data_IF_753020163415
#
_entry.id   IF_753020163415
#
_cell.length_a   1.000
_cell.length_b   1.000
_cell.length_c   1.000
_cell.angle_alpha   90.00
_cell.angle_beta   90.00
_cell.angle_gamma   90.00
#
_symmetry.space_group_name_H-M   'P 1'
#
loop_
_entity.id
_entity.type
_entity.pdbx_description
1 polymer ?
#
# COMPACT_ATOMS: atom_id res chain seq x y z
N UNK A 1 -10.18 4.03 -24.42
CA UNK A 1 -9.12 2.97 -23.70
C UNK A 1 -10.31 2.64 -22.14
N UNK A 2 -10.65 0.77 -22.02
CA UNK A 2 -10.86 0.42 -21.03
C UNK A 2 -10.71 1.44 -20.06
N UNK A 3 -11.48 1.87 -18.86
CA UNK A 3 -10.92 2.33 -17.72
C UNK A 3 -10.67 1.49 -16.62
N UNK A 4 -9.41 1.32 -16.40
CA UNK A 4 -8.23 0.29 -15.56
C UNK A 4 -8.07 0.80 -14.67
N UNK A 5 -9.02 0.09 -12.86
CA UNK A 5 -8.90 0.13 -11.95
C UNK A 5 -7.38 -0.36 -11.38
N UNK A 6 -6.98 0.47 -10.43
CA UNK A 6 -6.09 -0.10 -10.12
C UNK A 6 -6.34 -0.22 -7.97
N UNK A 7 -5.91 -1.27 -7.83
CA UNK A 7 -5.96 -1.94 -6.54
C UNK A 7 -4.49 -2.27 -5.94
N UNK A 8 -4.03 -1.41 -5.13
CA UNK A 8 -2.35 -2.06 -4.43
C UNK A 8 -2.98 -2.61 -2.86
N UNK A 9 -2.50 -3.81 -2.35
CA UNK A 9 -2.92 -4.34 -1.59
C UNK A 9 -1.68 -4.61 -0.95
N UNK A 10 -1.00 -4.07 0.64
CA UNK A 10 -0.05 -4.32 0.90
C UNK A 10 0.40 -4.29 2.67
N UNK A 11 0.70 -5.11 3.31
CA UNK A 11 1.23 -6.02 4.23
C UNK A 11 2.21 -4.80 4.78
N UNK A 12 2.35 -5.24 6.04
CA UNK A 12 3.88 -5.19 6.83
C UNK A 12 4.43 -6.36 7.07
N UNK A 13 5.83 -6.55 6.98
CA UNK A 13 7.32 -7.43 7.48
C UNK A 13 6.22 -9.09 7.09
N UNK A 14 5.68 -9.01 5.90
CA UNK A 14 5.09 -10.48 6.04
C UNK A 14 6.25 -11.29 4.89
N UNK A 15 6.81 -10.45 4.24
CA UNK A 15 8.07 -11.31 3.40
C UNK A 15 7.62 -12.48 2.48
N UNK A 16 8.06 -13.48 2.90
CA UNK A 16 7.72 -14.78 1.28
C UNK A 16 7.35 -15.77 2.42
N UNK A 17 6.85 -15.39 3.63
CA UNK A 17 5.82 -16.39 4.21
C UNK A 17 4.77 -16.77 3.99
N UNK A 18 4.18 -17.14 2.67
CA UNK A 18 2.78 -17.28 2.13
C UNK A 18 2.63 -18.34 0.75
N UNK A 19 1.49 -18.83 1.24
CA UNK A 19 0.96 -20.41 -0.07
C UNK A 19 1.70 -20.17 -1.12
N UNK A 20 1.61 -19.25 -1.83
CA UNK A 20 2.24 -18.97 -3.21
C UNK A 20 3.55 -19.05 -3.41
N UNK A 21 4.10 -18.70 -2.50
CA UNK A 21 5.50 -19.29 -2.53
C UNK A 21 5.76 -20.99 -1.85
N UNK A 22 5.55 -21.70 -1.72
CA UNK A 22 5.24 -22.60 -1.24
C UNK A 22 5.64 -22.97 0.07
N UNK A 23 5.26 -21.49 1.08
CA UNK A 23 5.26 -21.94 2.36
C UNK A 23 4.20 -22.82 2.71
N UNK A 24 3.96 -23.68 4.51
CA UNK A 24 2.58 -23.96 4.66
C UNK A 24 1.89 -23.14 4.92
N UNK A 25 1.66 -22.02 5.01
CA UNK A 25 0.69 -20.67 5.20
C UNK A 25 -0.52 -20.84 5.44
N UNK A 26 -1.49 -20.94 5.55
CA UNK A 26 -2.97 -20.76 6.22
C UNK A 26 -3.61 -19.49 4.88
N UNK A 27 -2.74 -18.45 3.95
CA UNK A 27 -3.62 -17.46 2.99
C UNK A 27 -4.46 -17.95 1.78
N UNK A 28 -4.99 -18.46 1.57
CA UNK A 28 -6.04 -19.07 0.99
C UNK A 28 -6.47 -17.78 0.15
N UNK A 29 -6.94 -16.71 0.42
CA UNK A 29 -7.74 -15.59 -0.51
C UNK A 29 -5.84 -15.21 -1.67
N UNK A 30 -4.78 -14.89 -0.94
CA UNK A 30 -3.82 -14.85 -1.66
C UNK A 30 -3.63 -16.11 -2.89
N UNK A 31 -3.61 -16.72 -2.34
CA UNK A 31 -3.63 -18.00 -3.26
C UNK A 31 -4.57 -17.78 -4.58
N UNK A 32 -5.76 -17.93 -4.24
CA UNK A 32 -6.63 -17.39 -5.40
C UNK A 32 -6.84 -16.28 -6.23
N UNK A 33 -6.01 -15.50 -5.55
CA UNK A 33 -5.58 -14.11 -6.40
C UNK A 33 -4.40 -14.52 -7.80
N UNK A 34 -3.09 -15.69 -6.76
CA UNK A 34 -2.33 -16.42 -7.49
C UNK A 34 -2.56 -17.10 -8.45
N UNK A 35 -3.59 -18.14 -8.37
CA UNK A 35 -4.08 -18.70 -9.66
C UNK A 35 -4.51 -18.45 -10.81
N UNK A 36 -4.96 -17.15 -10.58
CA UNK A 36 -5.55 -16.27 -11.64
C UNK A 36 -4.87 -14.98 -12.26
N UNK A 37 -3.14 -15.14 -11.40
CA UNK A 37 -2.45 -13.70 -11.89
C UNK A 37 -1.03 -14.26 -12.06
N UNK A 38 -0.20 -13.45 -12.02
CA UNK A 38 1.32 -13.30 -11.93
C UNK A 38 1.89 -13.94 -10.73
N UNK A 39 2.97 -14.89 -10.58
CA UNK A 39 3.38 -14.56 -9.06
C UNK A 39 5.05 -14.41 -9.32
N UNK A 40 4.98 -12.88 -8.96
CA UNK A 40 6.68 -12.86 -8.88
C UNK A 40 7.62 -13.59 -7.99
N UNK A 41 8.91 -14.62 -8.40
CA UNK A 41 9.46 -14.69 -7.27
C UNK A 41 10.71 -14.20 -7.16
N UNK A 42 11.00 -13.24 -7.65
CA UNK A 42 12.71 -12.51 -7.52
C UNK A 42 11.99 -11.09 -7.77
N UNK A 43 11.03 -11.01 -6.78
CA UNK A 43 10.68 -9.56 -6.54
C UNK A 43 11.55 -8.85 -5.06
N UNK A 44 12.32 -7.96 -5.42
CA UNK A 44 13.48 -7.70 -4.46
C UNK A 44 12.96 -6.41 -4.18
N UNK A 45 12.87 -6.13 -2.43
CA UNK A 45 12.27 -4.78 -2.12
C UNK A 45 14.04 -3.84 -1.92
N UNK A 46 13.56 -2.60 -2.14
CA UNK A 46 14.69 -1.39 -2.73
C UNK A 46 15.53 -1.07 -1.37
N UNK A 47 14.72 -0.89 -0.39
CA UNK A 47 15.62 -0.75 1.15
C UNK A 47 15.08 -2.06 1.87
N UNK A 48 15.98 -2.34 2.83
CA UNK A 48 15.18 -3.41 4.14
C UNK A 48 14.24 -2.78 4.98
N UNK A 49 14.05 -0.76 5.22
CA UNK A 49 12.97 -0.59 5.92
C UNK A 49 11.61 -0.06 5.14
N UNK A 50 10.92 0.09 6.51
CA UNK A 50 9.66 0.11 5.81
C UNK A 50 9.52 1.99 5.19
N UNK A 51 9.45 2.88 5.35
CA UNK A 51 9.27 4.17 5.08
C UNK A 51 9.92 4.29 3.23
N UNK A 52 12.01 3.51 3.39
CA UNK A 52 12.30 3.75 2.38
C UNK A 52 12.22 2.71 0.73
N UNK A 53 11.51 1.50 1.50
CA UNK A 53 10.95 0.67 0.78
C UNK A 53 9.32 0.93 0.00
N UNK A 54 8.85 1.76 0.82
CA UNK A 54 7.24 1.65 0.85
C UNK A 54 7.21 2.79 -0.40
N UNK A 55 8.30 4.39 0.08
CA UNK A 55 8.09 5.43 -0.98
C UNK A 55 9.38 5.11 -2.42
N UNK A 56 10.06 3.89 -2.58
CA UNK A 56 10.88 3.33 -3.69
C UNK A 56 9.52 2.56 -4.47
N UNK A 57 8.60 1.68 -4.09
CA UNK A 57 7.54 0.88 -4.43
C UNK A 57 6.40 2.22 -5.27
N UNK A 58 6.27 3.18 -4.54
CA UNK A 58 5.03 4.56 -5.12
C UNK A 58 5.75 5.38 -5.86
N UNK A 59 6.89 5.57 -5.95
CA UNK A 59 8.26 6.78 -6.84
C UNK A 59 8.23 6.02 -8.28
N UNK A 60 9.11 4.44 -7.77
CA UNK A 60 9.65 3.28 -9.16
C UNK A 60 11.25 4.03 -8.40
N UNK A 61 11.64 5.10 -7.80
CA UNK A 61 12.80 5.53 -7.23
C UNK A 61 13.83 5.02 -6.33
N UNK A 62 14.62 4.52 -6.56
CA UNK A 62 15.97 3.44 -5.33
C UNK A 62 15.67 5.17 -4.21
N UNK A 63 15.95 4.66 -2.67
CA UNK A 63 15.84 5.98 -1.61
C UNK A 63 16.66 7.38 -1.92
N UNK A 64 18.28 6.40 -2.71
CA UNK A 64 19.01 7.39 -2.92
C UNK A 64 18.60 8.81 -3.99
N UNK A 65 17.39 8.67 -4.67
CA UNK A 65 17.12 9.38 -5.77
C UNK A 65 15.83 9.95 -5.33
N UNK A 66 14.89 9.48 -4.54
CA UNK A 66 13.79 9.83 -3.97
C UNK A 66 14.05 10.91 -2.38
N UNK A 67 15.33 10.53 -1.95
CA UNK A 67 15.35 11.53 -0.74
C UNK A 67 14.96 10.69 0.88
N UNK A 68 13.94 9.35 0.57
CA UNK A 68 13.56 8.69 1.58
C UNK A 68 14.57 7.19 1.98
N UNK A 69 15.63 8.25 3.14
CA UNK A 69 16.64 7.84 3.50
C UNK A 69 16.33 6.92 5.17
N UNK A 70 15.33 7.15 5.32
CA UNK A 70 14.91 6.75 7.03
C UNK A 70 13.17 6.98 6.95
N UNK A 71 13.13 6.42 7.68
CA UNK A 71 11.95 6.50 8.80
C UNK A 71 10.97 7.96 8.80
N UNK A 72 10.47 7.94 7.99
CA UNK A 72 9.13 9.16 8.28
C UNK A 72 8.63 9.80 9.22
N UNK A 73 8.78 9.08 9.96
CA UNK A 73 8.13 9.20 11.26
C UNK A 73 9.06 10.21 12.38
N UNK A 74 10.28 9.90 11.55
CA UNK A 74 11.85 10.40 12.30
C UNK A 74 12.22 11.31 11.10
N UNK A 75 11.45 11.92 10.30
CA UNK A 75 12.18 13.10 9.70
C UNK A 75 12.74 12.91 8.48
N UNK A 76 12.48 11.85 8.18
CA UNK A 76 12.97 11.61 6.13
C UNK A 76 12.08 11.75 5.32
N UNK A 77 12.04 12.36 4.24
CA UNK A 77 10.70 12.99 3.57
C UNK A 77 11.39 12.81 1.86
N UNK A 78 10.50 12.25 0.75
CA UNK A 78 10.65 12.52 -0.54
C UNK A 78 11.30 13.88 -0.94
N UNK A 79 12.36 13.82 -1.69
CA UNK A 79 12.42 15.22 -2.46
C UNK A 79 11.26 15.96 -2.88
N UNK A 80 9.79 15.49 -3.78
CA UNK A 80 8.85 15.76 -4.02
C UNK A 80 8.07 14.65 -3.94
N UNK A 81 6.96 14.56 -3.71
CA UNK A 81 6.07 14.37 -3.46
C UNK A 81 5.01 13.91 -4.53
N UNK A 82 4.95 14.86 -5.53
CA UNK A 82 4.71 14.74 -7.19
C UNK A 82 4.95 13.53 -7.66
N UNK A 83 6.09 13.27 -7.57
CA UNK A 83 6.65 11.83 -8.05
C UNK A 83 5.97 10.65 -7.24
N UNK A 84 5.24 10.84 -6.55
CA UNK A 84 4.28 9.59 -5.89
C UNK A 84 3.16 8.98 -6.56
N UNK A 85 3.11 7.90 -6.77
CA UNK A 85 1.75 7.43 -7.65
C UNK A 85 0.59 7.78 -7.39
N UNK A 86 0.18 7.89 -6.30
CA UNK A 86 -1.33 8.87 -5.96
C UNK A 86 -1.23 9.67 -6.95
N UNK A 87 -0.55 10.90 -6.69
CA UNK A 87 -0.60 12.09 -7.11
C UNK A 87 0.09 12.45 -8.77
N UNK A 88 1.04 11.19 -9.08
CA UNK A 88 0.94 11.08 -10.34
C UNK A 88 -0.88 10.56 -11.64
N UNK A 89 -1.08 10.06 -10.29
CA UNK A 89 -2.76 9.10 -11.21
C UNK A 89 -3.65 10.15 -10.66
N UNK A 90 -3.48 10.91 -9.95
CA UNK A 90 -4.22 12.22 -9.89
C UNK A 90 -4.63 13.17 -10.86
N UNK A 91 -3.26 13.52 -11.25
CA UNK A 91 -3.61 14.46 -12.13
C UNK A 91 -3.21 13.59 -13.74
N UNK A 92 -3.86 11.99 -13.82
CA UNK A 92 -4.23 11.43 -14.71
C UNK A 92 -5.81 11.44 -14.79
N UNK A 93 -6.56 12.09 -13.88
CA UNK A 93 -7.87 12.01 -13.33
C UNK A 93 -8.32 10.65 -12.77
N UNK A 94 -8.07 10.08 -11.98
CA UNK A 94 -7.91 9.38 -10.99
C UNK A 94 -8.62 9.25 -10.28
N UNK A 95 -9.58 8.17 -9.57
CA UNK A 95 -9.55 8.68 -7.97
C UNK A 95 -8.46 8.08 -7.13
N UNK A 96 -8.05 9.23 -5.99
CA UNK A 96 -7.11 8.03 -5.84
C UNK A 96 -7.49 7.86 -3.95
N UNK A 97 -7.29 6.69 -3.32
CA UNK A 97 -7.78 6.55 -2.41
C UNK A 97 -7.36 5.70 -1.40
N UNK A 98 -6.65 6.48 -0.07
CA UNK A 98 -6.19 5.21 0.64
C UNK A 98 -6.79 4.54 1.80
N UNK A 99 -6.70 3.11 2.19
CA UNK A 99 -7.37 2.75 3.31
C UNK A 99 -6.48 2.65 4.48
N UNK A 100 -6.32 2.48 5.42
CA UNK A 100 -5.47 2.00 6.65
C UNK A 100 -3.94 2.73 6.32
N UNK A 101 -2.88 2.21 6.22
CA UNK A 101 -1.44 2.37 6.61
C UNK A 101 -0.85 3.12 5.58
N UNK A 102 0.02 4.09 5.72
CA UNK A 102 0.94 4.72 5.15
C UNK A 102 2.19 4.70 5.99
N UNK A 103 3.39 4.93 5.28
CA UNK A 103 4.36 5.04 6.11
C UNK A 103 5.39 6.19 5.23
N UNK A 104 4.91 6.36 4.47
CA UNK A 104 5.75 7.66 3.35
C UNK A 104 5.83 9.08 3.61
N UNK A 105 4.93 9.51 4.28
CA UNK A 105 5.12 10.98 5.47
C UNK A 105 4.82 10.57 6.49
N UNK A 106 5.32 11.69 7.52
CA UNK A 106 4.33 12.33 9.10
C UNK A 106 2.63 12.21 8.38
N UNK A 107 1.87 11.61 9.59
CA UNK A 107 0.46 11.08 9.34
C UNK A 107 0.25 12.87 9.33
N UNK A 108 0.90 14.16 9.95
CA UNK A 108 0.06 15.10 10.04
C UNK A 108 -0.09 16.43 8.30
N UNK A 109 1.00 15.33 7.50
CA UNK A 109 1.19 15.47 6.31
C UNK A 109 0.53 14.47 5.44
N UNK A 110 -0.33 13.76 5.65
CA UNK A 110 -0.94 12.90 4.67
C UNK A 110 -1.32 13.93 3.19
N UNK A 111 -2.02 14.76 3.34
CA UNK A 111 -2.48 15.08 2.08
C UNK A 111 -1.32 15.39 1.32
N UNK A 112 0.04 15.84 1.29
CA UNK A 112 1.09 15.85 0.12
C UNK A 112 1.23 14.33 -0.08
N UNK A 113 1.15 12.89 -0.42
CA UNK A 113 0.72 11.99 -0.72
C UNK A 113 -0.48 12.11 -2.02
N UNK A 114 -1.30 13.19 -2.08
CA UNK A 114 -2.40 13.24 -3.30
C UNK A 114 -3.27 12.38 -3.12
N UNK A 115 -3.49 11.42 -2.45
CA UNK A 115 -5.32 10.44 -2.10
C UNK A 115 -6.49 11.41 -1.93
N UNK A 116 -7.46 11.79 -3.21
CA UNK A 116 -8.40 12.49 -2.61
C UNK A 116 -9.41 12.24 -1.50
N UNK A 117 -9.28 10.96 -1.17
CA UNK A 117 -9.47 10.44 0.34
C UNK A 117 -8.69 9.38 1.09
N UNK A 118 -9.28 9.66 2.29
CA UNK A 118 -8.27 8.67 3.49
C UNK A 118 -9.12 8.05 4.16
N UNK A 119 -9.80 7.15 4.39
CA UNK A 119 -10.21 5.80 5.40
C UNK A 119 -9.08 5.37 6.56
N UNK A 120 -9.44 4.75 7.54
CA UNK A 120 -9.50 3.95 8.64
C UNK A 120 -7.43 4.25 8.73
N UNK A 121 -6.96 5.61 8.67
CA UNK A 121 -5.89 5.95 9.16
C UNK A 121 -5.79 6.13 10.03
N UNK A 122 -6.26 5.86 11.30
CA UNK A 122 -5.89 6.08 12.97
C UNK A 122 -6.18 4.50 13.29
N UNK A 123 -6.36 3.17 12.67
CA UNK A 123 -6.64 2.12 12.77
C UNK A 123 -5.74 0.98 12.33
N UNK A 124 -5.23 -0.14 13.52
CA UNK A 124 -4.68 -1.74 13.07
C UNK A 124 -5.38 -2.41 12.72
N UNK A 125 -6.50 -2.44 12.57
CA UNK A 125 -7.85 -3.37 12.61
C UNK A 125 -7.98 -3.59 11.30
N UNK A 126 -7.34 -4.61 10.67
CA UNK A 126 -7.54 -5.24 9.40
C UNK A 126 -8.88 -5.60 8.93
N UNK A 127 -10.32 -6.22 9.75
CA UNK A 127 -11.04 -6.33 9.30
C UNK A 127 -12.01 -5.41 9.31
N UNK A 128 -11.55 -4.10 10.03
CA UNK A 128 -12.40 -3.04 9.57
C UNK A 128 -11.75 -1.67 8.40
N UNK A 129 -10.11 -2.18 8.07
CA UNK A 129 -9.67 -1.37 7.22
C UNK A 129 -10.01 -2.26 5.81
N UNK A 130 -10.47 -3.63 5.74
CA UNK A 130 -10.89 -4.55 4.12
C UNK A 130 -12.25 -4.24 4.18
N UNK A 131 -13.02 -4.26 4.99
CA UNK A 131 -14.81 -3.97 5.10
C UNK A 131 -14.86 -2.85 4.47
N UNK A 132 -14.34 -1.72 5.19
CA UNK A 132 -14.49 -0.18 4.26
C UNK A 132 -13.78 0.13 3.10
N UNK A 133 -12.90 -0.98 2.58
CA UNK A 133 -12.41 -0.53 1.00
C UNK A 133 -13.67 -1.53 0.77
N UNK A 134 -13.63 -2.73 0.73
CA UNK A 134 -14.87 -3.61 0.23
C UNK A 134 -16.26 -2.58 -0.18
N UNK A 135 -16.79 -2.03 0.95
CA UNK A 135 -17.86 -1.44 0.81
C UNK A 135 -17.58 0.15 -0.01
N UNK A 136 -16.66 0.32 -0.10
CA UNK A 136 -16.36 1.42 -0.78
C UNK A 136 -16.22 1.28 -2.52
N UNK A 137 -15.65 0.14 -2.66
CA UNK A 137 -15.19 -0.21 -4.23
C UNK A 137 -16.92 -0.67 -4.18
N UNK A 138 -17.65 -1.43 -3.77
CA UNK A 138 -19.30 -1.98 -4.19
C UNK A 138 -19.88 -0.80 -4.44
N UNK A 139 -19.77 0.56 -3.56
CA UNK A 139 -21.05 1.46 -3.91
C UNK A 139 -20.15 2.78 -5.03
N UNK A 140 -18.67 2.45 -5.05
CA UNK A 140 -18.34 3.34 -6.35
C UNK A 140 -19.40 3.20 -7.47
N UNK A 141 -19.53 4.98 -7.93
CA UNK A 141 -20.17 5.05 -8.67
C UNK A 141 -19.72 5.10 -10.75
N UNK A 142 -18.19 4.58 -10.81
CA UNK A 142 -17.40 4.00 -11.34
C UNK A 142 -17.68 5.40 -12.87
N UNK A 143 -17.23 6.59 -12.27
CA UNK A 143 -17.67 7.89 -13.15
C UNK A 143 -16.06 7.74 -13.77
N UNK A 144 -15.16 7.63 -12.95
CA UNK A 144 -13.53 7.59 -13.77
C UNK A 144 -12.87 6.24 -12.86
N UNK A 145 -11.61 5.96 -13.40
CA UNK A 145 -11.04 4.94 -12.90
C UNK A 145 -10.23 5.49 -11.54
N UNK A 146 -10.19 4.27 -10.74
CA UNK A 146 -9.80 4.59 -9.35
C UNK A 146 -8.39 3.93 -9.22
N UNK A 147 -7.28 4.25 -8.70
CA UNK A 147 -6.53 4.00 -7.36
C UNK A 147 -6.86 3.99 -6.11
N UNK A 148 -6.99 2.20 -5.57
CA UNK A 148 -6.89 2.22 -4.42
C UNK A 148 -5.31 1.81 -3.96
N UNK A 149 -4.99 2.12 -2.48
CA UNK A 149 -3.84 1.71 -1.60
C UNK A 149 -4.56 0.85 -0.23
N UNK A 150 -4.87 -0.49 -0.17
CA UNK A 150 -4.79 -0.97 0.98
C UNK A 150 -4.24 -1.14 1.94
N UNK A 151 -3.18 -0.90 2.72
CA UNK A 151 -2.72 -1.32 3.47
C UNK A 151 -3.18 -1.32 5.20
N UNK A 152 -2.48 -2.82 5.07
CA UNK A 152 -2.82 -3.47 6.76
C UNK A 152 -1.41 -3.31 7.86
N UNK A 153 -1.82 -3.32 8.46
CA UNK A 153 -0.20 -3.48 9.67
C UNK A 153 0.31 -4.34 10.31
N UNK A 154 -0.68 -5.58 9.35
CA UNK A 154 -0.47 -7.17 9.97
C UNK A 154 0.94 -7.45 9.18
N UNK A 155 2.01 -8.08 8.71
CA UNK A 155 1.92 -8.91 10.06
C UNK A 155 3.44 -8.48 10.83
N UNK A 156 3.06 -6.88 11.37
CA UNK A 156 4.58 -6.00 12.03
C UNK A 156 4.20 -6.58 13.24
N UNK A 157 5.41 -6.61 14.29
CA UNK A 157 5.76 -6.57 15.85
C UNK A 157 4.98 -5.75 16.54
N UNK A 158 4.53 -5.76 17.52
CA UNK A 158 4.07 -6.79 18.17
C UNK A 158 2.99 -7.51 18.24
N UNK A 159 3.17 -9.51 18.01
CA UNK A 159 2.33 -10.04 17.34
C UNK A 159 1.46 -10.05 18.69
N UNK A 160 0.03 -10.10 18.60
CA UNK A 160 -1.00 -10.45 19.27
C UNK A 160 -0.27 -12.18 19.96
N UNK A 161 -0.54 -11.90 21.26
CA UNK A 161 -0.21 -13.17 22.40
C UNK A 161 -1.88 -13.91 22.23
N UNK A 162 -1.50 -14.87 21.55
CA UNK A 162 -2.94 -15.87 21.74
C UNK A 162 -2.76 -16.41 22.92
N UNK A 163 -3.12 -15.70 24.25
CA UNK A 163 -2.94 -16.88 25.55
C UNK A 163 -3.88 -18.00 25.08
#
# INVERSE_FOLDING_TARGET
MKNINIVLIHTHDTGRYISPYGYNAKTNNIQKIANKGSVYRNFFTAAPTCSPSRSSLMTGLYPHQNGMYGLAHRGSRLHDYNLHLSNFLKNKDFETVLFGIQHEINKKNTDELGYNKLFCTNTNDSNKISSTASRWIKNYNHKKPFFISVGFFDTHREYEKKI
#
